data_IF_654976135645
#
_entry.id   IF_654976135645
#
_cell.length_a   1.000
_cell.length_b   1.000
_cell.length_c   1.000
_cell.angle_alpha   90.00
_cell.angle_beta   90.00
_cell.angle_gamma   90.00
#
_symmetry.space_group_name_H-M   'P 1'
#
loop_
_entity.id
_entity.type
_entity.pdbx_description
1 polymer ?
#
# COMPACT_ATOMS: atom_id res chain seq x y z
N UNK A 1 7.13 -0.76 8.92
CA UNK A 1 7.14 -0.30 7.69
C UNK A 1 6.87 1.47 7.39
N UNK A 2 7.25 1.36 6.54
CA UNK A 2 6.88 2.95 6.80
C UNK A 2 5.72 3.51 5.68
N UNK A 3 5.14 4.46 6.78
CA UNK A 3 3.53 4.69 6.07
C UNK A 3 3.75 4.84 4.26
N UNK A 4 4.38 6.01 3.33
CA UNK A 4 4.86 6.60 2.57
C UNK A 4 4.70 5.03 1.59
N UNK A 5 5.61 3.81 2.06
CA UNK A 5 5.07 2.85 1.67
C UNK A 5 4.30 1.75 1.26
N UNK A 6 3.60 2.20 2.05
CA UNK A 6 2.41 1.15 1.82
C UNK A 6 1.36 2.12 0.79
N UNK A 7 1.48 3.32 0.62
CA UNK A 7 1.18 4.00 -0.34
C UNK A 7 1.34 3.95 -1.45
N UNK A 8 2.64 3.87 -1.52
CA UNK A 8 3.04 3.28 -2.96
C UNK A 8 3.40 2.38 -3.07
N UNK A 9 3.18 1.14 -2.79
CA UNK A 9 2.81 0.04 -2.99
C UNK A 9 1.42 -0.36 -3.60
N UNK A 10 0.45 0.19 -2.87
CA UNK A 10 -0.52 0.73 -3.17
C UNK A 10 -1.11 1.30 -4.82
N UNK A 11 -0.17 2.57 -4.92
CA UNK A 11 -0.20 3.02 -5.90
C UNK A 11 0.19 2.12 -7.21
N UNK A 12 1.56 1.00 -6.78
CA UNK A 12 2.03 0.44 -7.48
C UNK A 12 0.82 -0.73 -7.77
N UNK A 13 0.10 -1.32 -6.84
CA UNK A 13 -0.88 -2.68 -7.22
C UNK A 13 -1.78 -1.70 -8.56
N UNK A 14 -1.90 -1.02 -8.30
CA UNK A 14 -3.03 -0.08 -9.23
C UNK A 14 -2.47 -0.53 -11.08
N UNK A 15 -1.25 0.28 -10.92
CA UNK A 15 -0.36 -0.12 -12.00
C UNK A 15 -0.82 -1.47 -12.87
N UNK A 16 -1.23 -2.81 -11.55
CA UNK A 16 -1.04 -4.15 -12.20
C UNK A 16 -2.27 -4.59 -12.23
N UNK A 17 -3.59 -3.94 -11.65
CA UNK A 17 -4.73 -4.48 -11.18
C UNK A 17 -5.64 -3.64 -11.64
N UNK A 18 -5.46 -2.72 -12.46
CA UNK A 18 -6.80 -1.81 -13.44
C UNK A 18 -7.32 -0.89 -12.21
N UNK A 19 -7.19 -1.48 -11.12
CA UNK A 19 -8.08 -0.31 -10.38
C UNK A 19 -8.03 0.85 -9.58
N UNK A 20 -8.94 1.54 -9.35
CA UNK A 20 -8.45 2.70 -9.33
C UNK A 20 -7.61 3.42 -8.10
N UNK A 21 -6.14 3.83 -8.48
CA UNK A 21 -5.25 4.06 -7.68
C UNK A 21 -5.24 5.56 -6.72
N UNK A 22 -6.37 6.20 -7.05
CA UNK A 22 -6.49 7.06 -5.68
C UNK A 22 -7.67 6.56 -4.66
N UNK A 23 -8.26 5.28 -5.20
CA UNK A 23 -8.53 4.67 -3.87
C UNK A 23 -8.32 3.53 -3.24
N UNK A 24 -6.78 3.08 -4.19
CA UNK A 24 -6.06 2.12 -3.60
C UNK A 24 -5.24 2.89 -2.58
N UNK A 25 -4.83 4.14 -2.62
CA UNK A 25 -3.98 4.37 -1.61
C UNK A 25 -4.78 4.98 -0.44
N UNK A 26 -6.11 5.42 -1.01
CA UNK A 26 -7.21 6.38 0.08
C UNK A 26 -7.25 4.54 0.73
N UNK A 27 -7.70 3.32 0.43
CA UNK A 27 -7.59 2.54 1.21
C UNK A 27 -6.34 2.18 2.46
N UNK A 28 -5.57 2.42 1.60
CA UNK A 28 -4.25 1.79 2.52
C UNK A 28 -3.48 2.93 3.60
N UNK A 29 -4.19 4.16 3.25
CA UNK A 29 -4.22 4.99 3.95
C UNK A 29 -5.04 5.06 5.62
N UNK A 30 -5.95 4.40 5.26
CA UNK A 30 -7.17 4.18 6.44
C UNK A 30 -6.63 3.36 7.94
N UNK A 31 -5.89 2.63 7.43
CA UNK A 31 -5.72 2.28 8.71
C UNK A 31 -4.92 2.51 9.79
N UNK A 32 -3.62 3.71 9.43
CA UNK A 32 -2.98 4.40 9.90
C UNK A 32 -3.38 5.45 10.31
N UNK A 33 -4.61 5.97 9.62
CA UNK A 33 -5.48 7.66 10.24
C UNK A 33 -6.42 7.36 10.79
N UNK A 34 -6.68 6.07 11.23
CA UNK A 34 -7.25 5.76 12.30
C UNK A 34 -6.69 5.33 13.37
N UNK A 35 -5.70 4.59 13.60
CA UNK A 35 -5.36 3.60 14.92
C UNK A 35 -4.15 4.57 15.29
N UNK A 36 -3.44 5.57 14.38
CA UNK A 36 -2.22 6.45 15.00
C UNK A 36 -3.26 7.74 16.05
N UNK A 37 -4.25 8.52 15.45
CA UNK A 37 -4.94 8.82 16.23
C UNK A 37 -5.39 8.69 17.22
N UNK A 38 -5.98 7.56 17.19
CA UNK A 38 -6.57 7.15 18.92
C UNK A 38 -5.81 6.29 19.78
N UNK A 39 -4.69 6.07 19.25
CA UNK A 39 -3.62 5.78 20.10
C UNK A 39 -2.70 7.01 20.92
N UNK A 40 -2.33 8.20 19.85
CA UNK A 40 -1.61 9.73 20.71
C UNK A 40 -2.71 10.37 21.66
N UNK A 41 -3.94 9.98 21.04
CA UNK A 41 -5.41 10.18 22.47
C UNK A 41 -5.90 9.64 23.10
N UNK A 42 -5.04 8.63 23.08
CA UNK A 42 -4.81 7.74 24.51
C UNK A 42 -6.11 6.91 24.81
N UNK A 43 -6.92 6.85 23.45
CA UNK A 43 -8.11 6.10 23.08
C UNK A 43 -7.54 4.33 23.25
N UNK A 44 -6.68 3.68 22.75
CA UNK A 44 -5.85 2.57 22.86
C UNK A 44 -4.86 2.64 22.97
N UNK A 45 -4.27 1.67 23.55
CA UNK A 45 -3.07 1.74 24.22
C UNK A 45 -1.46 1.28 22.91
N UNK A 46 -2.36 0.96 22.05
CA UNK A 46 -1.38 0.38 20.66
C UNK A 46 -1.92 1.31 19.43
N UNK A 47 -0.65 1.04 18.52
CA UNK A 47 -0.61 2.18 17.00
C UNK A 47 -1.40 1.26 15.86
N UNK A 48 -2.08 -0.55 16.87
CA UNK A 48 -2.60 -0.73 15.36
C UNK A 48 -3.48 -1.48 16.12
N UNK A 49 -4.87 -1.48 15.90
CA UNK A 49 -6.03 -2.16 16.53
C UNK A 49 -7.23 -1.92 15.69
N UNK A 50 -8.04 -0.64 15.88
CA UNK A 50 -8.80 -0.90 15.04
C UNK A 50 -8.94 -0.66 13.79
N UNK A 51 -8.62 -0.12 13.02
CA UNK A 51 -7.94 0.08 11.28
C UNK A 51 -7.33 -1.28 10.95
N UNK A 52 -6.35 -1.71 11.72
CA UNK A 52 -5.29 -2.57 11.22
C UNK A 52 -6.07 -4.28 11.79
N UNK A 53 -6.99 -4.07 12.57
CA UNK A 53 -7.42 -5.54 12.70
C UNK A 53 -8.32 -6.35 11.46
N UNK A 54 -7.75 -7.71 11.04
CA UNK A 54 -8.31 -8.48 10.16
C UNK A 54 -10.09 -8.83 10.73
N UNK A 55 -10.42 -8.70 11.39
CA UNK A 55 -11.86 -8.59 11.82
C UNK A 55 -12.95 -7.72 11.14
N UNK A 56 -12.32 -6.62 10.32
CA UNK A 56 -12.90 -5.80 9.38
C UNK A 56 -13.10 -6.40 7.88
N UNK A 57 -12.61 -7.58 7.85
CA UNK A 57 -12.19 -8.24 6.42
C UNK A 57 -13.92 -8.44 6.08
N UNK A 58 -15.24 -9.03 6.88
CA UNK A 58 -16.33 -9.62 6.15
C UNK A 58 -16.99 -7.80 5.58
N UNK A 59 -16.81 -6.58 6.76
CA UNK A 59 -16.96 -5.33 5.74
C UNK A 59 -16.05 -4.94 4.59
N UNK A 60 -14.81 -5.18 4.71
CA UNK A 60 -14.06 -4.62 3.86
C UNK A 60 -14.45 -5.40 2.39
N UNK A 61 -14.98 -6.95 2.13
CA UNK A 61 -15.31 -7.67 1.58
C UNK A 61 -16.88 -6.92 0.56
N UNK A 62 -17.64 -6.73 1.56
CA UNK A 62 -18.73 -5.88 1.38
C UNK A 62 -18.83 -4.76 0.47
N UNK A 63 -17.71 -4.14 0.92
CA UNK A 63 -17.34 -3.01 0.56
C UNK A 63 -16.88 -2.86 -1.11
N UNK A 64 -16.01 -4.32 -1.42
CA UNK A 64 -15.47 -4.50 -2.61
C UNK A 64 -16.70 -5.01 -3.51
N UNK A 65 -17.30 -5.89 -3.04
CA UNK A 65 -18.47 -6.19 -3.71
C UNK A 65 -19.88 -4.91 -4.31
N UNK A 66 -19.69 -4.13 -3.76
CA UNK A 66 -20.52 -2.74 -3.79
C UNK A 66 -20.23 -2.04 -5.01
N UNK A 67 -18.88 -1.85 -5.21
CA UNK A 67 -18.55 -0.82 -6.38
C UNK A 67 -17.05 -1.11 -7.18
N UNK A 68 -16.71 -0.90 -8.25
CA UNK A 68 -14.83 -1.15 -8.55
C UNK A 68 -14.35 0.20 -7.77
N UNK A 69 -14.84 1.01 -7.46
CA UNK A 69 -14.38 1.85 -6.36
C UNK A 69 -14.36 1.15 -4.92
N UNK A 70 -15.31 0.09 -4.55
CA UNK A 70 -14.96 -0.39 -3.40
C UNK A 70 -13.81 -1.27 -3.56
N UNK A 71 -14.02 -1.77 -4.53
CA UNK A 71 -13.01 -3.23 -4.60
C UNK A 71 -11.49 -2.41 -4.25
N UNK A 72 -11.55 -1.13 -5.08
CA UNK A 72 -9.94 -0.09 -5.02
C UNK A 72 -9.25 0.02 -3.55
N UNK A 73 -10.52 0.57 -2.65
CA UNK A 73 -10.58 0.36 -1.63
C UNK A 73 -9.81 -0.53 -0.36
N UNK A 74 -10.78 -1.59 -0.37
CA UNK A 74 -10.67 -2.89 -0.20
C UNK A 74 -9.30 -3.75 0.09
N UNK A 75 -8.83 -3.53 -1.51
CA UNK A 75 -7.51 -3.79 -1.96
C UNK A 75 -6.20 -2.86 -1.47
N UNK A 76 -6.80 -1.92 -1.11
CA UNK A 76 -5.36 -0.54 -0.54
C UNK A 76 -5.65 -1.08 0.82
N UNK A 77 -6.37 -1.28 1.29
CA UNK A 77 -6.30 -1.42 3.20
C UNK A 77 -5.86 -2.96 3.20
N UNK A 78 -6.66 -3.94 2.51
CA UNK A 78 -5.45 -5.64 2.86
C UNK A 78 -4.03 -5.38 2.23
N UNK A 79 -3.88 -4.68 1.59
CA UNK A 79 -2.28 -4.72 0.73
C UNK A 79 -1.48 -4.18 2.08
N UNK A 80 -2.26 -2.95 2.65
CA UNK A 80 -1.79 -2.45 4.09
C UNK A 80 -1.47 -3.58 4.99
N UNK A 81 -2.61 -4.07 5.76
CA UNK A 81 -2.26 -4.89 6.22
C UNK A 81 -1.44 -6.09 6.61
N UNK A 82 -1.46 -6.63 4.81
CA UNK A 82 -0.48 -7.88 4.19
C UNK A 82 0.97 -7.04 4.83
N UNK A 83 1.06 -5.89 4.40
CA UNK A 83 2.95 -5.41 4.19
C UNK A 83 2.93 -5.20 5.92
N UNK A 84 1.88 -4.76 6.52
CA UNK A 84 2.46 -4.85 7.97
C UNK A 84 2.82 -5.80 8.91
N UNK A 85 1.65 -7.16 8.17
CA UNK A 85 2.31 -8.65 9.07
C UNK A 85 3.79 -8.98 8.29
N UNK A 86 3.83 -8.60 7.26
CA UNK A 86 4.61 -9.36 6.56
C UNK A 86 6.12 -8.77 7.01
N UNK A 87 5.77 -7.18 7.37
CA UNK A 87 7.07 -6.79 7.91
C UNK A 87 7.61 -7.40 9.35
N UNK A 88 6.63 -7.70 10.12
CA UNK A 88 7.18 -7.87 11.21
C UNK A 88 7.48 -9.25 11.64
N UNK A 89 6.83 -10.10 10.56
CA UNK A 89 8.04 -11.53 10.27
C UNK A 89 9.39 -11.55 10.28
N UNK A 90 9.25 -10.52 8.77
CA UNK A 90 10.94 -10.46 8.14
C UNK A 90 11.81 -10.22 9.22
N UNK A 91 11.23 -8.94 10.66
CA UNK A 91 11.77 -8.42 11.17
C UNK A 91 12.31 -9.57 12.53
N UNK A 92 11.75 -10.80 12.18
CA UNK A 92 11.92 -11.83 13.74
C UNK A 92 10.98 -11.22 14.71
N UNK A 93 9.84 -10.63 14.40
CA UNK A 93 8.68 -10.56 15.51
C UNK A 93 7.26 -10.89 14.61
N UNK A 94 6.70 -12.26 14.65
CA UNK A 94 6.08 -12.86 14.11
C UNK A 94 4.63 -13.02 15.41
N UNK A 95 4.75 -12.69 16.09
CA UNK A 95 3.79 -12.57 17.00
C UNK A 95 3.21 -11.20 17.29
N UNK A 96 3.91 -10.33 16.58
CA UNK A 96 3.34 -8.81 16.49
C UNK A 96 2.15 -8.95 15.56
N UNK A 97 2.51 -9.82 14.62
CA UNK A 97 1.37 -10.39 13.76
C UNK A 97 -0.33 -10.87 14.08
N UNK A 98 0.06 -10.48 15.35
CA UNK A 98 -1.29 -11.25 15.95
C UNK A 98 -2.16 -9.41 16.43
N UNK A 99 -2.01 -8.52 15.70
CA UNK A 99 -2.79 -6.97 15.58
C UNK A 99 -3.67 -7.21 14.84
N UNK A 100 -3.18 -8.26 14.33
CA UNK A 100 -4.23 -8.30 12.92
C UNK A 100 -5.69 -8.94 13.61
N UNK A 101 -5.30 -9.76 14.77
CA UNK A 101 -6.53 -10.22 15.86
C UNK A 101 -7.17 -9.40 16.92
N UNK A 102 -6.66 -8.25 16.83
CA UNK A 102 -7.19 -7.37 18.11
C UNK A 102 -9.13 -6.89 17.54
N UNK A 103 -9.76 -6.78 18.73
CA UNK A 103 -9.23 -6.48 20.48
C UNK A 103 -9.36 -8.34 20.85
N UNK A 104 -9.35 -9.43 20.02
CA UNK A 104 -9.51 -10.53 20.70
C UNK A 104 -8.51 -11.12 21.26
N UNK A 105 -7.14 -11.02 20.30
CA UNK A 105 -6.04 -11.30 20.92
C UNK A 105 -5.08 -9.69 20.82
N UNK A 106 -3.87 -9.91 21.38
CA UNK A 106 -2.69 -8.73 21.28
C UNK A 106 -2.16 -9.47 21.58
N UNK A 107 -0.64 -8.94 20.94
CA UNK A 107 0.46 -9.37 20.82
C UNK A 107 1.13 -9.74 22.06
N UNK A 108 2.24 -10.78 22.09
CA UNK A 108 2.55 -10.94 23.91
C UNK A 108 3.82 -9.50 24.16
N UNK A 109 4.55 -9.38 23.15
CA UNK A 109 5.63 -8.05 23.46
C UNK A 109 5.31 -6.94 22.50
N UNK A 110 4.39 -6.05 22.75
CA UNK A 110 3.89 -5.01 21.27
C UNK A 110 5.20 -4.51 21.88
N UNK A 111 5.14 -3.58 20.56
CA UNK A 111 6.68 -2.57 20.66
C UNK A 111 6.16 -0.99 21.55
N UNK A 112 4.83 -0.93 20.94
CA UNK A 112 4.18 -0.22 21.67
C UNK A 112 4.67 1.70 21.27
N UNK A 113 5.65 1.70 20.72
CA UNK A 113 6.09 2.65 20.20
C UNK A 113 5.57 4.14 19.39
N UNK A 114 5.53 5.08 19.74
CA UNK A 114 5.14 6.48 19.06
C UNK A 114 5.50 5.92 17.93
N UNK A 115 4.99 6.80 16.75
CA UNK A 115 5.58 6.95 15.08
C UNK A 115 6.87 7.49 15.06
N UNK A 116 6.80 8.65 16.06
CA UNK A 116 8.78 9.33 16.08
C UNK A 116 9.51 8.28 16.18
N UNK A 117 8.96 7.65 17.33
CA UNK A 117 10.30 6.58 17.96
C UNK A 117 10.65 5.47 17.08
N UNK A 118 9.25 4.92 16.37
CA UNK A 118 9.16 4.05 15.34
C UNK A 118 9.89 4.13 14.55
N UNK A 119 10.15 5.35 13.98
CA UNK A 119 10.88 5.94 12.42
C UNK A 119 12.81 5.45 13.05
N UNK A 120 12.77 6.15 14.36
CA UNK A 120 14.28 5.79 14.58
C UNK A 120 14.88 4.25 14.94
N UNK A 121 13.92 3.67 15.43
CA UNK A 121 14.15 1.88 15.70
C UNK A 121 13.97 1.37 14.26
N UNK A 122 13.22 2.09 13.82
CA UNK A 122 12.97 1.03 11.91
C UNK A 122 14.28 0.98 11.04
N UNK A 123 15.16 2.21 10.70
CA UNK A 123 16.36 2.41 10.60
C UNK A 123 17.19 0.97 10.33
N UNK A 124 17.19 0.55 11.13
CA UNK A 124 18.08 -0.90 11.03
C UNK A 124 17.31 -2.50 10.77
N UNK A 125 16.37 -2.13 10.69
CA UNK A 125 15.37 -3.40 10.83
C UNK A 125 15.85 -4.30 9.18
N UNK A 126 15.93 -5.57 9.25
CA UNK A 126 15.72 -6.15 7.86
C UNK A 126 14.62 -5.42 6.97
N UNK A 127 13.53 -5.26 7.54
CA UNK A 127 12.13 -4.67 6.51
C UNK A 127 13.08 -3.45 5.89
N UNK A 128 13.64 -2.87 6.62
CA UNK A 128 13.95 -1.17 5.77
C UNK A 128 14.83 -1.62 5.01
N UNK A 129 15.59 -2.51 4.85
CA UNK A 129 16.69 -2.54 4.22
C UNK A 129 15.66 -3.35 2.77
N UNK A 130 14.96 -3.41 3.07
CA UNK A 130 14.18 -4.01 1.39
C UNK A 130 13.07 -2.99 0.97
N UNK A 131 13.08 -2.15 2.06
CA UNK A 131 11.94 -0.88 2.15
C UNK A 131 12.82 0.20 1.10
N UNK A 132 14.13 0.22 1.50
CA UNK A 132 15.40 0.79 0.49
C UNK A 132 15.10 0.22 -0.74
N UNK A 133 15.42 -1.25 -1.01
CA UNK A 133 15.25 -1.57 -2.60
C UNK A 133 14.05 -1.76 -3.41
N UNK A 134 12.82 -1.17 -2.55
CA UNK A 134 12.18 -0.78 -3.07
C UNK A 134 11.98 0.04 -4.01
N UNK A 135 12.15 1.27 -2.87
CA UNK A 135 12.02 2.67 -3.44
C UNK A 135 13.10 2.76 -4.24
N UNK A 136 14.49 2.12 -4.59
CA UNK A 136 15.31 2.10 -5.40
C UNK A 136 14.97 1.46 -6.69
N UNK A 137 14.49 0.24 -7.00
CA UNK A 137 13.75 -0.72 -7.87
C UNK A 137 12.60 0.67 -8.24
N UNK A 138 11.67 1.22 -7.69
CA UNK A 138 10.21 2.00 -8.22
C UNK A 138 11.50 3.72 -8.66
N UNK A 139 12.23 4.03 -7.76
CA UNK A 139 13.13 5.28 -8.51
C UNK A 139 13.67 5.34 -10.40
N UNK A 140 14.62 3.99 -10.03
CA UNK A 140 14.71 3.48 -11.66
C UNK A 140 14.10 3.50 -12.41
N UNK A 141 12.69 2.98 -12.15
CA UNK A 141 11.27 2.54 -12.93
C UNK A 141 11.27 4.04 -13.51
N UNK A 142 10.95 4.85 -12.48
CA UNK A 142 10.13 6.41 -12.71
C UNK A 142 11.23 6.94 -13.86
N UNK A 143 12.57 7.34 -13.10
CA UNK A 143 13.50 7.58 -13.93
C UNK A 143 13.59 7.55 -15.57
N UNK A 144 13.80 6.46 -15.72
CA UNK A 144 13.62 5.43 -17.17
C UNK A 144 12.33 5.99 -17.87
N UNK A 145 11.26 5.63 -17.30
CA UNK A 145 10.01 6.47 -17.89
C UNK A 145 10.18 7.96 -17.99
N UNK A 146 10.64 8.87 -17.53
CA UNK A 146 10.78 10.21 -17.61
C UNK A 146 11.62 10.36 -18.61
N UNK A 147 12.44 9.95 -18.93
CA UNK A 147 14.43 9.67 -19.95
C UNK A 147 13.32 9.45 -21.18
N UNK A 148 12.20 8.42 -21.42
CA UNK A 148 11.73 8.05 -22.56
C UNK A 148 10.52 9.21 -23.06
N UNK A 149 10.65 10.55 -22.82
CA UNK A 149 9.71 11.40 -23.44
C UNK A 149 8.23 10.95 -23.37
N UNK A 150 7.88 9.63 -22.68
CA UNK A 150 6.40 9.36 -22.59
C UNK A 150 5.59 10.01 -21.50
N UNK A 151 4.32 10.57 -21.59
CA UNK A 151 3.91 11.08 -20.66
C UNK A 151 3.80 10.35 -19.78
N UNK A 152 3.83 10.49 -18.70
CA UNK A 152 3.63 10.03 -16.92
C UNK A 152 2.27 9.20 -17.53
N UNK A 153 1.12 9.44 -17.80
CA UNK A 153 0.14 8.93 -17.95
C UNK A 153 -0.53 7.92 -18.73
N UNK A 154 0.99 7.78 -19.81
CA UNK A 154 1.08 6.28 -20.47
C UNK A 154 1.55 5.33 -19.60
N UNK A 155 2.51 5.75 -18.69
CA UNK A 155 3.29 4.97 -17.82
C UNK A 155 1.65 4.16 -17.01
N UNK A 156 1.12 5.18 -16.66
CA UNK A 156 -0.34 5.04 -15.86
C UNK A 156 -1.60 4.24 -16.30
N UNK A 157 -0.95 4.13 -17.48
CA UNK A 157 -2.61 3.61 -18.14
C UNK A 157 -1.59 3.13 -19.42
N UNK A 158 -1.44 1.94 -19.54
CA UNK A 158 -1.21 0.99 -21.31
C UNK A 158 -1.87 1.25 -22.01
N UNK A 159 -3.46 1.09 -22.20
CA UNK A 159 -4.69 1.50 -22.87
C UNK A 159 -3.92 2.55 -23.63
N UNK A 160 -3.99 3.79 -23.19
CA UNK A 160 -3.43 5.32 -23.66
C UNK A 160 -2.77 4.50 -25.22
N UNK A 161 -1.66 3.71 -25.04
CA UNK A 161 -0.72 3.03 -26.04
C UNK A 161 -1.51 2.50 -27.44
N UNK A 162 -2.95 2.37 -27.49
CA UNK A 162 -3.78 1.49 -28.52
C UNK A 162 -4.39 2.62 -29.76
N UNK A 163 -4.27 3.96 -28.52
CA UNK A 163 -5.51 5.02 -29.59
C UNK A 163 -4.61 5.75 -30.23
N UNK A 164 -3.26 5.68 -30.28
CA UNK A 164 -2.92 6.08 -31.86
C UNK A 164 -3.44 5.68 -32.97
N UNK A 165 -4.17 6.37 -34.22
CA UNK A 165 -4.45 5.78 -35.36
C UNK A 165 -2.94 5.62 -36.28
N UNK A 166 -2.62 3.83 -36.14
CA UNK A 166 -1.76 3.58 -37.58
C UNK A 166 -1.93 4.25 -38.69
N UNK A 167 -1.11 4.79 -38.62
CA UNK A 167 -1.20 6.12 -40.21
C UNK A 167 -1.13 5.03 -41.25
N UNK A 168 -1.84 4.84 -42.19
CA UNK A 168 -2.13 3.99 -43.29
C UNK A 168 -1.40 4.76 -44.27
N UNK A 169 -0.09 3.83 -44.06
CA UNK A 169 1.18 4.25 -45.08
C UNK A 169 1.28 3.33 -46.05
N UNK A 170 -0.09 2.46 -46.84
CA UNK A 170 -0.11 1.64 -47.82
C UNK A 170 -0.98 2.15 -49.09
N UNK A 171 -1.48 3.42 -48.98
CA UNK A 171 -2.11 3.93 -50.19
C UNK A 171 -1.02 5.11 -51.51
N UNK A 172 -0.05 5.26 -50.87
CA UNK A 172 0.91 5.40 -52.43
C UNK A 172 1.69 4.98 -53.45
N UNK A 173 1.60 3.54 -53.89
CA UNK A 173 1.41 2.92 -54.68
C UNK A 173 0.50 2.32 -55.07
N UNK A 174 -0.84 2.62 -55.95
CA UNK A 174 -1.63 2.47 -56.92
C UNK A 174 -1.83 3.77 -58.05
#
# INVERSE_FOLDING_TARGET
MYFPTHLAAAALLGRWSRLSVPWLVVGAALPDLVDKPLALLGVVDLYHTVGHTALLAPLTVTVAFASPTGRALAAGWASHLFLDALHVVINGRPGDALFLGWPLVVPPDPLAIPPGEFFVYYLWSPSFVLECVFWGVLGVVLLRAARSNRPLRELWDPSLRQSEPRSNRDDADR
#
